data_IF_510146119082
#
_entry.id   IF_510146119082
#
_cell.length_a   1.000
_cell.length_b   1.000
_cell.length_c   1.000
_cell.angle_alpha   90.00
_cell.angle_beta   90.00
_cell.angle_gamma   90.00
#
_symmetry.space_group_name_H-M   'P 1'
#
loop_
_entity.id
_entity.type
_entity.pdbx_description
1 polymer ?
#
# COMPACT_ATOMS: atom_id res chain seq x y z
N UNK A 1 3.59 -24.96 79.69
CA UNK A 1 2.78 -24.34 78.63
C UNK A 1 3.62 -24.73 77.79
N UNK A 2 2.43 -25.42 76.87
CA UNK A 2 2.83 -26.32 75.23
C UNK A 2 2.46 -25.25 74.12
N UNK A 3 3.69 -24.01 74.08
CA UNK A 3 3.13 -23.59 72.44
C UNK A 3 2.70 -24.33 71.39
N UNK A 4 1.82 -24.45 70.71
CA UNK A 4 0.90 -24.87 69.23
C UNK A 4 1.51 -24.22 68.53
N UNK A 5 2.77 -24.63 67.74
CA UNK A 5 3.41 -23.87 66.77
C UNK A 5 2.29 -23.88 65.79
N UNK A 6 1.46 -23.27 65.20
CA UNK A 6 0.48 -23.49 63.94
C UNK A 6 1.42 -23.31 62.64
N UNK A 7 2.03 -24.55 62.04
CA UNK A 7 2.61 -24.52 60.85
C UNK A 7 1.57 -24.12 59.45
N UNK A 8 1.60 -22.70 59.48
CA UNK A 8 1.11 -22.41 58.50
C UNK A 8 1.43 -22.90 56.55
N UNK A 9 0.63 -23.99 56.56
CA UNK A 9 1.69 -24.94 55.27
C UNK A 9 1.31 -23.45 54.14
N UNK A 10 2.49 -23.48 54.40
CA UNK A 10 2.82 -22.84 52.99
C UNK A 10 2.20 -22.82 51.54
N UNK A 11 1.35 -22.19 51.07
CA UNK A 11 0.81 -22.38 49.79
C UNK A 11 1.78 -22.68 48.74
N UNK A 12 1.64 -23.76 47.82
CA UNK A 12 2.04 -24.52 47.13
C UNK A 12 2.78 -23.42 45.95
N UNK A 13 1.74 -22.32 45.66
CA UNK A 13 2.12 -21.27 44.51
C UNK A 13 3.00 -19.80 45.24
N UNK A 14 3.17 -20.34 46.36
CA UNK A 14 3.84 -19.05 46.95
C UNK A 14 5.51 -19.57 47.17
N UNK A 15 5.53 -20.70 46.68
CA UNK A 15 7.09 -21.21 47.06
C UNK A 15 7.70 -20.17 45.83
N UNK A 16 9.40 -20.10 46.16
CA UNK A 16 10.17 -19.92 45.20
C UNK A 16 10.39 -20.45 44.22
N UNK A 17 10.45 -21.82 44.36
CA UNK A 17 11.16 -22.73 43.08
C UNK A 17 10.08 -23.30 42.18
N UNK A 18 8.90 -22.62 42.96
CA UNK A 18 7.54 -22.85 41.70
C UNK A 18 7.56 -22.01 40.85
N UNK A 19 7.58 -20.94 41.36
CA UNK A 19 7.95 -19.81 40.43
C UNK A 19 9.14 -20.00 39.24
N UNK A 20 10.38 -20.19 40.03
CA UNK A 20 11.69 -20.21 39.24
C UNK A 20 11.61 -21.74 37.95
N UNK A 21 10.62 -22.65 38.31
CA UNK A 21 10.49 -23.64 37.13
C UNK A 21 9.74 -23.24 36.37
N UNK A 22 8.76 -22.93 36.76
CA UNK A 22 7.02 -22.08 35.97
C UNK A 22 7.99 -20.61 35.22
N UNK A 23 9.12 -20.06 35.46
CA UNK A 23 9.67 -18.46 34.33
C UNK A 23 10.24 -19.66 33.44
N UNK A 24 11.71 -20.25 33.67
CA UNK A 24 12.29 -21.48 32.58
C UNK A 24 11.53 -22.17 31.81
N UNK A 25 9.62 -22.34 32.49
CA UNK A 25 9.14 -23.43 31.37
C UNK A 25 8.17 -22.94 30.49
N UNK A 26 7.77 -21.50 30.77
CA UNK A 26 6.96 -20.26 29.84
C UNK A 26 8.08 -19.92 29.27
N UNK A 27 9.21 -19.72 29.57
CA UNK A 27 10.22 -19.16 28.30
C UNK A 27 10.77 -19.56 27.39
N UNK A 28 11.06 -21.29 27.59
CA UNK A 28 11.60 -22.09 26.66
C UNK A 28 10.69 -22.53 26.06
N UNK A 29 9.25 -22.43 26.32
CA UNK A 29 8.18 -22.72 25.76
C UNK A 29 7.52 -21.30 24.44
N UNK A 30 7.75 -20.64 25.55
CA UNK A 30 7.50 -18.88 24.27
C UNK A 30 8.49 -18.91 23.23
N UNK A 31 9.81 -19.38 23.31
CA UNK A 31 11.08 -19.00 22.69
C UNK A 31 10.84 -20.55 21.80
N UNK A 32 10.07 -21.53 21.67
CA UNK A 32 10.02 -22.40 20.58
C UNK A 32 8.76 -21.84 19.80
N UNK A 33 7.75 -21.26 20.50
CA UNK A 33 6.75 -21.22 19.47
C UNK A 33 7.26 -19.76 18.65
N UNK A 34 8.12 -19.54 19.09
CA UNK A 34 8.44 -18.10 18.50
C UNK A 34 9.58 -17.82 17.39
N UNK A 35 9.87 -19.27 17.46
CA UNK A 35 10.46 -20.15 16.38
C UNK A 35 10.09 -20.54 15.55
N UNK A 36 9.15 -21.25 15.59
CA UNK A 36 8.17 -21.74 15.09
C UNK A 36 7.23 -20.67 13.94
N UNK A 37 6.67 -19.60 14.50
CA UNK A 37 5.99 -18.50 14.19
C UNK A 37 6.76 -17.82 13.59
N UNK A 38 8.34 -17.74 13.77
CA UNK A 38 9.35 -16.74 12.53
C UNK A 38 9.29 -17.17 11.14
N UNK A 39 9.75 -18.63 11.61
CA UNK A 39 9.68 -19.80 10.06
C UNK A 39 8.35 -19.59 9.22
N UNK A 40 7.34 -19.64 9.87
CA UNK A 40 6.54 -19.58 9.38
C UNK A 40 6.12 -18.19 8.78
N UNK A 41 6.43 -17.23 9.86
CA UNK A 41 6.15 -15.70 8.39
C UNK A 41 7.19 -15.92 7.73
N UNK A 42 8.07 -15.84 8.31
CA UNK A 42 9.25 -15.80 6.79
C UNK A 42 8.80 -16.72 5.27
N UNK A 43 8.23 -17.79 5.57
CA UNK A 43 7.59 -18.51 4.65
C UNK A 43 6.48 -17.68 3.55
N UNK A 44 5.48 -16.85 4.40
CA UNK A 44 4.42 -16.40 4.12
C UNK A 44 4.21 -15.06 3.46
N UNK A 45 5.71 -14.24 3.92
CA UNK A 45 6.30 -13.27 3.36
C UNK A 45 7.53 -13.09 2.43
N UNK A 46 7.91 -14.01 1.81
CA UNK A 46 9.21 -13.92 0.83
C UNK A 46 8.57 -14.19 -0.70
N UNK A 47 8.76 -12.98 -1.08
CA UNK A 47 8.39 -13.23 -2.66
C UNK A 47 9.18 -14.54 -3.27
N UNK A 48 7.89 -14.87 -4.57
CA UNK A 48 7.69 -16.40 -4.80
C UNK A 48 7.01 -17.22 -3.69
N UNK A 49 6.30 -16.30 -3.03
CA UNK A 49 5.25 -17.72 -2.76
C UNK A 49 3.64 -17.45 -2.89
N UNK A 50 3.11 -18.28 -2.43
CA UNK A 50 1.68 -18.04 -2.86
C UNK A 50 0.86 -16.72 -2.68
N UNK A 51 1.58 -16.06 -1.59
CA UNK A 51 0.53 -14.92 -0.91
C UNK A 51 1.35 -13.48 -1.41
N UNK A 52 2.99 -13.66 -1.83
CA UNK A 52 3.37 -12.80 -2.24
C UNK A 52 4.65 -13.38 -3.93
N UNK A 53 3.91 -12.79 -5.08
CA UNK A 53 4.59 -13.50 -6.32
C UNK A 53 5.60 -13.46 -6.50
N UNK A 54 6.74 -13.99 -7.00
CA UNK A 54 8.28 -13.54 -7.50
C UNK A 54 8.27 -12.30 -8.43
N UNK A 55 9.14 -11.74 -8.46
CA UNK A 55 8.80 -10.15 -9.00
C UNK A 55 8.92 -9.93 -10.21
N UNK A 56 9.99 -10.86 -11.34
CA UNK A 56 9.51 -10.81 -12.17
C UNK A 56 8.20 -11.65 -12.95
N UNK A 57 7.39 -12.36 -11.84
CA UNK A 57 6.18 -12.57 -12.54
C UNK A 57 4.97 -11.65 -12.25
N UNK A 58 5.42 -11.06 -10.97
CA UNK A 58 4.35 -9.87 -10.91
C UNK A 58 4.19 -8.55 -12.36
N UNK A 59 5.70 -8.37 -12.52
CA UNK A 59 5.89 -7.46 -13.59
C UNK A 59 5.90 -7.92 -14.85
N UNK A 60 5.77 -8.66 -14.95
CA UNK A 60 5.45 -9.14 -16.54
C UNK A 60 4.28 -10.06 -17.19
N UNK A 61 3.61 -9.76 -15.95
CA UNK A 61 2.32 -10.51 -15.94
C UNK A 61 0.92 -9.50 -15.92
N UNK A 62 -0.14 -9.52 -16.44
CA UNK A 62 -1.38 -8.55 -15.81
C UNK A 62 -1.44 -9.52 -14.54
N UNK A 63 -2.10 -7.95 -13.40
CA UNK A 63 -2.47 -8.30 -12.18
C UNK A 63 -4.08 -8.41 -12.31
N UNK A 64 -4.80 -9.59 -12.35
CA UNK A 64 -6.13 -9.92 -12.54
C UNK A 64 -6.71 -10.11 -11.05
N UNK A 65 -7.56 -9.62 -10.71
CA UNK A 65 -8.51 -10.41 -9.39
C UNK A 65 -10.03 -10.83 -9.63
N UNK A 66 -10.08 -11.94 -8.42
CA UNK A 66 -11.04 -12.53 -8.82
C UNK A 66 -11.78 -12.71 -7.45
N UNK A 67 -12.96 -12.86 -7.65
CA UNK A 67 -13.98 -13.05 -6.02
C UNK A 67 -13.31 -14.31 -5.88
N UNK A 68 -12.95 -14.40 -4.35
CA UNK A 68 -12.64 -15.72 -4.01
C UNK A 68 -14.52 -15.69 -2.58
N UNK A 69 -14.96 -16.70 -2.91
CA UNK A 69 -16.47 -16.47 -2.20
C UNK A 69 -15.99 -17.36 -0.66
N UNK A 70 -15.10 -18.16 -0.53
CA UNK A 70 -14.81 -18.56 0.91
C UNK A 70 -14.01 -17.48 1.95
N UNK A 71 -13.55 -16.60 0.94
CA UNK A 71 -13.51 -15.37 2.00
C UNK A 71 -13.93 -14.09 1.88
N UNK A 72 -14.95 -13.84 1.15
CA UNK A 72 -16.00 -13.05 0.70
C UNK A 72 -15.03 -11.36 0.62
N UNK A 73 -13.73 -11.87 -0.25
CA UNK A 73 -13.11 -10.84 -1.08
C UNK A 73 -12.35 -10.88 -2.19
N UNK A 74 -12.10 -10.24 -3.10
CA UNK A 74 -11.54 -10.07 -4.25
C UNK A 74 -9.99 -10.19 -3.80
N UNK A 75 -9.21 -11.49 -4.50
CA UNK A 75 -8.09 -12.11 -4.12
C UNK A 75 -7.11 -11.74 -5.80
N UNK A 76 -5.91 -11.43 -5.55
CA UNK A 76 -5.21 -10.71 -6.59
C UNK A 76 -4.24 -12.49 -7.47
N UNK A 77 -4.93 -12.26 -8.86
CA UNK A 77 -4.19 -13.27 -9.43
C UNK A 77 -3.20 -13.11 -10.73
N UNK A 78 -1.98 -13.71 -11.13
CA UNK A 78 -1.38 -13.60 -12.12
C UNK A 78 -2.44 -13.60 -12.91
N UNK A 79 -2.67 -13.21 -14.33
CA UNK A 79 -2.75 -13.20 -15.39
C UNK A 79 -2.31 -13.41 -16.38
N UNK A 80 -2.55 -13.09 -17.77
CA UNK A 80 -1.84 -12.97 -19.65
C UNK A 80 -0.51 -12.58 -19.22
N UNK A 81 0.56 -13.21 -20.05
CA UNK A 81 1.73 -11.95 -19.88
C UNK A 81 1.49 -11.21 -21.40
N UNK A 82 2.12 -9.99 -19.75
CA UNK A 82 1.84 -8.18 -20.14
C UNK A 82 2.91 -7.61 -19.79
N UNK A 83 4.30 -7.48 -20.25
CA UNK A 83 5.18 -6.84 -19.18
C UNK A 83 5.39 -5.38 -18.89
N UNK A 84 5.52 -4.97 -17.97
CA UNK A 84 5.79 -4.03 -17.55
C UNK A 84 6.40 -2.92 -18.60
N UNK A 85 6.21 -1.94 -18.81
CA UNK A 85 6.92 -1.11 -20.29
C UNK A 85 7.32 -1.76 -21.26
N UNK A 86 6.62 -2.83 -21.83
CA UNK A 86 7.01 -3.44 -22.74
C UNK A 86 8.25 -4.38 -22.80
N UNK A 87 8.73 -4.86 -21.81
CA UNK A 87 10.33 -5.44 -22.18
C UNK A 87 10.02 -6.55 -20.56
N UNK A 88 9.90 -7.53 -21.27
CA UNK A 88 10.06 -8.75 -20.22
C UNK A 88 11.87 -8.61 -19.51
N UNK A 89 11.05 -9.04 -18.12
CA UNK A 89 12.61 -8.30 -17.01
C UNK A 89 12.70 -10.33 -16.80
N UNK A 90 14.29 -10.15 -16.47
CA UNK A 90 14.52 -11.32 -15.25
C UNK A 90 13.99 -11.25 -14.03
N UNK A 91 14.55 -12.51 -12.84
CA UNK A 91 13.99 -12.04 -11.47
C UNK A 91 14.66 -10.87 -11.36
N UNK A 92 16.23 -11.02 -11.12
CA UNK A 92 17.06 -10.18 -11.28
C UNK A 92 16.98 -8.39 -11.85
N UNK A 93 16.40 -8.46 -12.38
CA UNK A 93 15.99 -7.05 -13.24
C UNK A 93 14.85 -6.91 -12.53
N UNK A 94 13.85 -7.45 -11.99
CA UNK A 94 12.55 -7.21 -11.63
C UNK A 94 12.60 -6.96 -9.90
N UNK A 95 13.79 -7.33 -9.02
CA UNK A 95 13.63 -7.66 -7.80
C UNK A 95 14.33 -6.18 -8.00
N UNK A 96 15.57 -5.79 -9.00
CA UNK A 96 16.72 -4.61 -8.65
C UNK A 96 15.54 -3.14 -8.78
N UNK A 97 14.49 -3.61 -9.86
CA UNK A 97 13.57 -2.28 -10.21
C UNK A 97 12.20 -2.10 -9.21
N UNK A 98 12.00 -3.34 -8.54
CA UNK A 98 10.89 -2.91 -7.28
C UNK A 98 11.61 -2.40 -6.06
N UNK A 99 13.13 -3.05 -5.82
CA UNK A 99 13.72 -2.33 -4.66
C UNK A 99 14.31 -0.91 -4.42
N UNK A 100 14.61 -0.63 -6.05
CA UNK A 100 14.55 1.01 -6.41
C UNK A 100 13.60 1.66 -6.25
N UNK A 101 12.35 1.23 -6.57
CA UNK A 101 10.85 2.10 -6.36
C UNK A 101 10.75 2.40 -4.97
N UNK A 102 10.85 0.35 -3.80
CA UNK A 102 10.72 1.03 -3.09
C UNK A 102 11.42 1.98 -2.03
N UNK A 103 12.62 2.23 -2.35
CA UNK A 103 13.74 3.17 -1.76
C UNK A 103 13.25 4.38 -1.98
N UNK A 104 13.05 4.87 -3.41
CA UNK A 104 12.18 6.06 -3.84
C UNK A 104 10.91 5.85 -3.20
N UNK A 105 10.60 5.26 -3.00
CA UNK A 105 9.04 5.80 -1.85
C UNK A 105 9.63 6.08 -0.48
N UNK A 106 10.73 5.47 0.00
CA UNK A 106 11.05 5.61 1.32
C UNK A 106 12.20 7.11 1.00
N UNK A 107 12.91 7.43 0.32
CA UNK A 107 13.78 8.68 0.66
C UNK A 107 12.85 9.82 0.02
N UNK A 108 11.35 9.72 -1.04
CA UNK A 108 10.81 11.05 -1.51
C UNK A 108 9.27 10.84 -0.04
N UNK A 109 9.49 10.49 0.90
CA UNK A 109 8.86 10.05 2.18
C UNK A 109 7.31 9.97 1.70
N UNK A 110 6.68 9.36 0.64
CA UNK A 110 5.46 9.08 0.04
C UNK A 110 4.53 8.84 1.18
N UNK A 111 4.33 8.08 2.16
CA UNK A 111 4.36 7.88 3.60
C UNK A 111 4.03 8.58 4.80
N UNK A 112 4.52 10.11 4.63
CA UNK A 112 4.20 11.35 4.77
C UNK A 112 2.94 11.85 4.87
N UNK A 113 2.40 11.47 3.48
CA UNK A 113 0.97 11.90 2.85
C UNK A 113 0.02 10.75 2.73
N UNK A 114 0.68 9.16 2.28
CA UNK A 114 0.24 8.28 1.81
C UNK A 114 -0.16 7.40 3.18
N UNK A 115 -1.12 6.48 2.66
CA UNK A 115 -0.83 5.13 3.37
C UNK A 115 -0.25 3.69 2.40
N UNK A 116 0.23 2.97 3.08
CA UNK A 116 0.60 1.47 2.59
C UNK A 116 0.94 0.37 3.37
N UNK A 117 -0.23 -0.60 3.21
CA UNK A 117 -0.79 -1.67 3.91
C UNK A 117 -1.34 -1.32 4.89
N UNK A 118 -1.94 0.21 5.00
CA UNK A 118 -2.32 0.71 6.32
C UNK A 118 -1.71 1.87 7.07
N UNK A 119 -0.18 1.21 6.77
CA UNK A 119 0.36 2.30 7.54
C UNK A 119 1.00 3.46 6.97
N UNK A 120 1.09 4.91 7.56
CA UNK A 120 1.36 6.05 6.88
C UNK A 120 -0.02 6.93 7.23
N UNK A 121 0.23 7.96 6.30
CA UNK A 121 -0.99 9.42 6.68
C UNK A 121 -1.87 8.96 5.78
N UNK A 122 -3.01 9.40 6.43
CA UNK A 122 -4.25 9.60 5.35
C UNK A 122 -4.92 10.45 4.84
N UNK A 123 -3.99 11.95 4.64
CA UNK A 123 -3.61 12.56 3.96
C UNK A 123 -4.51 12.55 2.50
N UNK A 124 -3.78 11.32 2.06
CA UNK A 124 -3.80 11.48 0.22
C UNK A 124 -4.19 9.56 0.14
N UNK A 125 -4.81 8.89 -0.67
CA UNK A 125 -4.85 7.89 -1.27
C UNK A 125 -4.20 6.39 -0.43
N UNK A 126 -4.54 5.55 -0.15
CA UNK A 126 -3.90 4.22 0.08
C UNK A 126 -3.17 3.63 -1.35
N UNK A 127 -1.33 3.30 -1.20
CA UNK A 127 -1.12 2.99 -2.04
C UNK A 127 -0.87 1.72 -2.56
N UNK A 128 -1.38 0.64 -1.54
CA UNK A 128 -1.48 -0.81 -2.21
C UNK A 128 -2.37 -1.47 -3.07
N UNK A 129 -3.04 -0.55 -3.57
CA UNK A 129 -3.32 -0.80 -4.83
C UNK A 129 -3.26 0.03 -5.94
N UNK A 130 -2.60 1.14 -6.32
CA UNK A 130 -2.22 2.43 -6.49
C UNK A 130 -2.49 1.42 -7.70
N UNK A 131 -1.72 0.51 -8.33
CA UNK A 131 -1.61 0.03 -9.91
C UNK A 131 -2.89 0.12 -10.32
N UNK A 132 -4.06 -0.17 -9.73
CA UNK A 132 -5.23 -1.01 -9.93
C UNK A 132 -6.36 0.20 -9.79
N UNK A 133 -6.15 1.36 -9.53
CA UNK A 133 -6.66 2.58 -9.21
C UNK A 133 -7.48 2.70 -10.58
N UNK A 134 -9.10 2.82 -10.77
CA UNK A 134 -9.60 3.49 -11.88
C UNK A 134 -9.12 4.62 -12.47
N UNK A 135 -8.86 5.73 -11.55
CA UNK A 135 -8.61 6.81 -11.69
C UNK A 135 -7.55 7.07 -13.01
N UNK A 136 -7.03 5.73 -13.08
CA UNK A 136 -5.60 6.06 -14.43
C UNK A 136 -6.21 5.75 -16.09
N UNK A 137 -7.75 6.01 -15.68
CA UNK A 137 -8.14 5.66 -17.16
C UNK A 137 -8.15 4.09 -17.66
N UNK A 138 -7.63 4.18 -18.66
CA UNK A 138 -7.29 2.95 -19.35
C UNK A 138 -6.46 2.23 -18.97
N UNK A 139 -6.27 0.72 -19.34
CA UNK A 139 -5.24 -0.09 -18.84
C UNK A 139 -3.62 0.48 -19.62
N UNK A 140 -3.88 0.79 -21.11
CA UNK A 140 -2.63 1.50 -22.12
C UNK A 140 -2.04 2.49 -21.70
N UNK A 141 -2.72 3.67 -20.86
CA UNK A 141 -2.80 4.75 -21.02
C UNK A 141 -1.58 4.70 -19.53
N UNK A 142 -1.94 4.08 -18.27
CA UNK A 142 -1.82 3.99 -17.18
C UNK A 142 -0.01 3.80 -16.86
N UNK A 143 0.47 3.12 -17.08
CA UNK A 143 1.96 2.98 -17.42
C UNK A 143 2.58 4.40 -17.22
N UNK A 144 2.30 4.91 -18.42
CA UNK A 144 2.64 6.51 -19.20
C UNK A 144 1.92 7.39 -18.14
N UNK A 145 0.73 7.44 -17.69
CA UNK A 145 -0.17 8.34 -16.46
C UNK A 145 0.52 8.47 -15.41
N UNK A 146 1.09 6.88 -14.62
CA UNK A 146 1.59 7.05 -13.59
C UNK A 146 3.05 8.06 -13.41
N UNK A 147 3.94 7.45 -14.34
CA UNK A 147 5.39 7.91 -14.81
C UNK A 147 4.84 9.21 -14.81
N UNK A 148 4.21 9.73 -15.60
CA UNK A 148 3.94 11.70 -16.05
C UNK A 148 3.27 12.15 -14.44
N UNK A 149 2.32 11.33 -13.97
CA UNK A 149 2.40 12.14 -12.15
C UNK A 149 2.86 11.73 -11.20
N UNK A 150 3.64 11.03 -11.67
CA UNK A 150 4.75 11.21 -10.32
C UNK A 150 6.18 12.04 -10.57
N UNK A 151 6.74 12.65 -11.95
CA UNK A 151 7.25 13.12 -12.32
C UNK A 151 6.55 14.75 -12.05
N UNK A 152 5.34 14.88 -12.63
CA UNK A 152 4.70 16.40 -13.19
C UNK A 152 3.50 15.98 -12.30
N UNK A 153 3.21 16.30 -10.88
CA UNK A 153 1.70 15.81 -9.89
C UNK A 153 1.56 17.45 -10.01
N UNK A 154 1.96 18.41 -10.42
CA UNK A 154 1.30 20.17 -10.34
C UNK A 154 0.38 19.68 -12.01
N UNK A 155 0.37 18.64 -12.77
CA UNK A 155 -0.52 19.22 -14.07
C UNK A 155 -1.54 18.17 -13.76
N UNK A 156 -1.81 17.11 -12.62
CA UNK A 156 -3.07 16.37 -12.54
C UNK A 156 -4.08 17.46 -11.92
N UNK A 157 -5.15 16.79 -12.61
CA UNK A 157 -6.38 17.29 -11.57
C UNK A 157 -6.53 17.19 -10.40
N UNK A 158 -7.14 18.27 -9.71
CA UNK A 158 -7.33 18.08 -8.19
C UNK A 158 -8.49 16.90 -8.08
N UNK A 159 -8.12 16.47 -6.89
CA UNK A 159 -8.92 15.18 -6.19
C UNK A 159 -10.56 16.43 -5.84
N UNK A 160 -11.54 15.67 -5.45
CA UNK A 160 -13.14 16.47 -5.01
C UNK A 160 -12.13 17.18 -3.54
N UNK A 161 -11.69 16.91 -2.64
CA UNK A 161 -10.99 17.83 -1.62
C UNK A 161 -10.18 19.18 -2.23
N UNK A 162 -9.63 19.32 -3.26
CA UNK A 162 -8.56 19.95 -3.42
C UNK A 162 -7.11 19.62 -2.89
N UNK A 163 -7.21 18.85 -2.36
CA UNK A 163 -5.81 17.84 -2.06
C UNK A 163 -4.99 17.60 -3.54
N UNK A 164 -3.00 18.92 -3.77
CA UNK A 164 -2.38 18.04 -4.59
C UNK A 164 -0.80 17.29 -4.00
N UNK A 165 -0.25 16.36 -4.78
CA UNK A 165 0.51 15.88 -4.28
C UNK A 165 1.84 17.12 -4.56
N UNK A 166 2.53 17.28 -3.75
CA UNK A 166 3.71 18.03 -3.92
C UNK A 166 4.47 17.77 -5.21
N UNK A 167 5.17 18.35 -5.98
CA UNK A 167 6.54 17.92 -6.64
C UNK A 167 7.80 17.79 -5.86
N UNK A 168 7.87 15.83 -6.00
CA UNK A 168 9.13 15.84 -5.10
C UNK A 168 10.30 15.59 -5.68
N UNK A 169 10.52 16.18 -7.08
CA UNK A 169 11.65 15.92 -8.06
C UNK A 169 12.07 14.67 -8.25
N UNK A 170 10.97 13.83 -8.80
CA UNK A 170 10.91 12.31 -8.95
C UNK A 170 11.98 11.94 -10.47
N UNK A 171 12.79 12.06 -10.51
CA UNK A 171 13.22 11.83 -11.78
C UNK A 171 12.61 10.37 -12.69
N UNK A 172 12.52 10.15 -13.92
CA UNK A 172 12.00 9.09 -14.79
C UNK A 172 12.60 7.88 -14.29
N UNK A 173 13.59 7.38 -14.07
CA UNK A 173 14.16 6.44 -13.52
C UNK A 173 13.41 6.18 -12.25
N UNK A 174 13.74 6.58 -11.35
CA UNK A 174 12.91 6.68 -9.83
C UNK A 174 10.95 6.17 -10.17
N UNK A 175 10.70 7.35 -11.56
CA UNK A 175 9.25 7.27 -11.07
C UNK A 175 9.08 5.45 -11.98
N UNK A 176 9.68 5.25 -12.70
CA UNK A 176 9.35 3.72 -13.79
C UNK A 176 9.74 2.66 -12.62
N UNK A 177 10.31 2.92 -11.68
CA UNK A 177 10.78 2.29 -10.21
C UNK A 177 9.29 1.73 -9.73
N UNK A 178 9.20 3.30 -9.23
CA UNK A 178 7.72 3.09 -8.43
C UNK A 178 6.88 2.58 -8.61
N UNK A 179 6.92 3.20 -9.86
CA UNK A 179 5.53 2.25 -10.77
C UNK A 179 5.67 0.65 -11.02
N UNK A 180 6.86 -0.12 -11.09
CA UNK A 180 7.18 -1.35 -11.05
C UNK A 180 6.69 -1.92 -9.60
N UNK A 181 7.31 -1.14 -8.16
CA UNK A 181 7.12 -1.30 -6.88
C UNK A 181 6.01 -1.30 -6.86
N UNK A 182 4.75 -0.10 -7.16
CA UNK A 182 3.68 -0.25 -6.80
C UNK A 182 2.52 -1.41 -7.49
N UNK A 183 3.13 -1.94 -8.66
CA UNK A 183 2.45 -2.71 -9.56
C UNK A 183 2.58 -4.37 -8.80
N UNK A 184 3.72 -4.40 -8.32
CA UNK A 184 4.20 -5.86 -7.34
C UNK A 184 3.50 -5.42 -6.14
N UNK A 185 2.69 -4.49 -5.09
CA UNK A 185 2.78 -4.09 -4.35
C UNK A 185 0.58 -4.63 -4.31
N UNK A 186 0.51 -4.56 -5.73
CA UNK A 186 -0.88 -4.61 -6.12
C UNK A 186 -0.80 -6.11 -6.66
N UNK A 187 0.02 -7.17 -6.42
CA UNK A 187 -0.23 -8.65 -6.85
C UNK A 187 -0.24 -8.98 -5.42
N UNK A 188 0.35 -8.40 -4.34
CA UNK A 188 0.27 -8.97 -2.87
C UNK A 188 -1.16 -9.08 -2.54
N UNK A 189 -1.46 -10.80 -1.84
CA UNK A 189 -2.61 -10.76 -1.11
C UNK A 189 -2.27 -10.15 -0.01
N UNK A 190 -3.53 -9.65 0.15
CA UNK A 190 -3.56 -8.73 1.63
C UNK A 190 -4.59 -8.69 2.08
N UNK A 191 -5.23 -9.84 2.54
CA UNK A 191 -6.59 -10.15 2.94
C UNK A 191 -7.33 -9.66 2.94
N UNK A 192 -8.13 -8.96 1.29
CA UNK A 192 -8.99 -7.81 0.67
C UNK A 192 -8.61 -6.60 1.56
N UNK A 193 -7.64 -6.35 2.17
CA UNK A 193 -7.10 -4.92 2.19
C UNK A 193 -7.17 -4.15 1.05
N UNK A 194 -7.40 -3.19 0.68
CA UNK A 194 -8.02 -2.00 1.49
C UNK A 194 -9.64 -2.28 1.04
N UNK A 195 -10.37 -2.31 2.10
CA UNK A 195 -11.61 -2.98 2.08
C UNK A 195 -12.68 -1.94 0.81
N UNK A 196 -13.34 -2.86 0.50
CA UNK A 196 -14.56 -2.10 -0.30
C UNK A 196 -13.54 -2.21 -1.80
N UNK A 197 -12.48 -2.26 -2.11
CA UNK A 197 -11.58 -1.90 -3.31
C UNK A 197 -12.53 -2.17 -4.84
N UNK A 198 -12.71 -1.65 -5.44
CA UNK A 198 -13.15 -2.09 -7.01
C UNK A 198 -11.65 -1.96 -8.08
N UNK A 199 -11.29 -2.74 -8.67
CA UNK A 199 -9.76 -2.63 -9.47
C UNK A 199 -10.46 -2.27 -10.80
N UNK A 200 -9.38 -1.90 -11.39
CA UNK A 200 -10.11 -0.87 -12.69
C UNK A 200 -10.23 -2.40 -13.75
N UNK A 201 -11.24 -1.70 -14.51
CA UNK A 201 -11.69 -2.76 -15.51
C UNK A 201 -10.49 -2.74 -16.27
N UNK A 202 -10.17 -4.65 -16.63
CA UNK A 202 -9.02 -4.69 -17.30
C UNK A 202 -9.72 -4.96 -18.71
N UNK A 203 -10.60 -5.45 -18.90
CA UNK A 203 -11.35 -5.78 -20.28
C UNK A 203 -10.60 -4.82 -21.00
N UNK A 204 -10.77 -4.76 -22.41
CA UNK A 204 -9.96 -3.96 -23.95
C UNK A 204 -10.88 -2.64 -24.10
N UNK A 205 -11.80 -2.47 -23.36
CA UNK A 205 -12.57 -0.99 -23.84
C UNK A 205 -11.80 -0.22 -24.12
N UNK A 206 -11.79 1.00 -25.10
CA UNK A 206 -11.48 1.90 -25.61
C UNK A 206 -10.88 2.58 -24.50
N UNK A 207 -9.80 3.57 -24.36
CA UNK A 207 -9.30 4.48 -23.57
C UNK A 207 -10.54 5.56 -23.64
N UNK A 208 -10.87 5.68 -22.26
CA UNK A 208 -11.80 6.74 -21.37
C UNK A 208 -10.69 8.21 -21.77
N UNK A 209 -11.40 9.21 -22.62
CA UNK A 209 -11.42 10.24 -23.18
C UNK A 209 -10.40 11.18 -22.03
N UNK A 210 -9.32 12.17 -22.43
CA UNK A 210 -8.15 12.21 -21.42
C UNK A 210 -8.43 13.08 -20.40
N UNK A 211 -8.52 13.15 -19.21
CA UNK A 211 -8.28 13.97 -17.84
C UNK A 211 -8.51 15.08 -18.85
N UNK A 212 -10.22 15.60 -17.71
CA UNK A 212 -10.60 17.44 -18.39
C UNK A 212 -9.29 17.83 -18.26
N UNK A 213 -9.69 19.14 -19.30
CA UNK A 213 -8.63 20.41 -19.36
C UNK A 213 -9.20 21.20 -17.91
N UNK A 214 -8.53 21.78 -16.78
CA UNK A 214 -8.58 22.12 -16.06
C UNK A 214 -9.96 23.63 -16.42
N UNK A 215 -11.40 22.96 -15.28
CA UNK A 215 -12.16 23.79 -15.49
C UNK A 215 -11.45 25.71 -15.13
N UNK A 216 -11.52 26.53 -15.91
CA UNK A 216 -11.35 27.88 -15.62
C UNK A 216 -11.58 28.03 -14.26
N UNK A 217 -11.06 29.18 -14.19
CA UNK A 217 -11.05 29.60 -12.36
C UNK A 217 -12.48 30.06 -12.40
N UNK A 218 -13.45 29.64 -11.83
CA UNK A 218 -14.71 30.40 -11.22
C UNK A 218 -14.53 31.78 -10.73
N UNK A 219 -14.94 32.60 -11.59
CA UNK A 219 -14.94 33.94 -10.84
C UNK A 219 -15.34 34.31 -9.58
N UNK A 220 -14.71 34.58 -8.78
CA UNK A 220 -15.56 35.20 -7.87
C UNK A 220 -16.68 36.10 -7.23
N UNK A 221 -18.14 36.21 -7.28
CA UNK A 221 -18.93 36.36 -7.09
C UNK A 221 -19.20 37.86 -6.15
N UNK A 222 -17.82 37.58 -5.18
CA UNK A 222 -18.05 38.96 -4.13
C UNK A 222 -17.19 40.39 -4.59
N UNK A 223 -16.66 40.74 -6.10
CA UNK A 223 -15.87 41.45 -6.60
C UNK A 223 -17.40 42.67 -7.11
N UNK A 224 -18.23 42.53 -7.31
CA UNK A 224 -19.65 43.14 -8.17
C UNK A 224 -20.37 44.05 -7.07
N UNK A 225 -19.85 43.76 -5.34
CA UNK A 225 -20.67 44.71 -5.03
C UNK A 225 -19.85 45.66 -4.07
N UNK A 226 -19.43 47.06 -4.97
CA UNK A 226 -18.89 48.00 -4.11
C UNK A 226 -18.56 49.19 -4.68
N UNK A 227 -19.07 49.61 -5.85
CA UNK A 227 -19.00 51.03 -6.19
C UNK A 227 -20.21 51.67 -6.62
N UNK A 228 -21.41 52.01 -5.98
CA UNK A 228 -22.03 53.19 -5.88
C UNK A 228 -22.91 54.17 -4.89
N UNK A 229 -21.91 54.88 -4.61
CA UNK A 229 -22.43 56.15 -3.81
C UNK A 229 -21.50 57.15 -3.20
N UNK A 230 -22.01 57.55 -4.28
CA UNK A 230 -21.18 59.79 -3.81
C UNK A 230 -21.35 60.20 -5.16
N UNK A 231 -22.44 60.88 -5.15
CA UNK A 231 -22.33 62.42 -6.34
C UNK A 231 -23.93 62.23 -5.82
N UNK A 232 -24.15 63.43 -4.88
CA UNK A 232 -25.15 64.40 -4.68
C UNK A 232 -25.09 64.64 -3.43
N UNK A 233 -24.32 66.23 -3.08
CA UNK A 233 -25.16 67.36 -2.41
C UNK A 233 -23.94 68.53 -2.62
#
# INVERSE_FOLDING_TARGET
>A
MSGTETQTQALWWASESFWRKMAIWVTAGSFVVLIFLTFDTVKQITAGTKRVPAYANALNHRIDYVFDEGRNFQVPVIGVEEPLFGKKLTEEEAEAMVSHGKLTTQAKNCMGCHTLLGNGSYYAPDLTKAWLDPAWGSKQAREQAMVEFLMHPELAAHNSLGRKMPNLGISEDEARATVAFLKWMSSIDTNGFPANFKPIDQSDAPAAAPLAEPAAPVADPAASAGVSSAAQQ
#
